data_IF_736688662092
#
_entry.id   IF_736688662092
#
_cell.length_a   1.000
_cell.length_b   1.000
_cell.length_c   1.000
_cell.angle_alpha   90.00
_cell.angle_beta   90.00
_cell.angle_gamma   90.00
#
_symmetry.space_group_name_H-M   'P 1'
#
loop_
_entity.id
_entity.type
_entity.pdbx_description
1 polymer ?
#
# COMPACT_ATOMS: atom_id res chain seq x y z
N UNK A 1 11.55 22.07 -49.74
CA UNK A 1 10.52 21.44 -49.86
C UNK A 1 11.16 20.13 -49.46
N UNK A 2 11.29 19.11 -48.17
CA UNK A 2 11.85 18.54 -47.71
C UNK A 2 11.55 18.57 -46.53
N UNK A 3 10.70 17.90 -45.48
CA UNK A 3 10.88 17.74 -43.84
C UNK A 3 10.74 16.33 -43.81
N UNK A 4 12.04 16.31 -43.04
CA UNK A 4 12.66 15.29 -42.26
C UNK A 4 11.52 15.22 -40.74
N UNK A 5 11.42 13.84 -40.90
CA UNK A 5 10.24 14.01 -39.61
C UNK A 5 11.33 12.88 -39.21
N UNK A 6 11.74 13.54 -37.72
CA UNK A 6 12.47 12.86 -36.65
C UNK A 6 11.25 12.10 -35.79
N UNK A 7 11.23 10.72 -36.73
CA UNK A 7 10.22 10.13 -35.65
C UNK A 7 10.97 8.82 -34.50
N UNK A 8 10.97 10.68 -33.58
CA UNK A 8 11.37 9.88 -32.19
C UNK A 8 10.55 8.77 -31.57
N UNK A 9 10.68 7.70 -31.97
CA UNK A 9 10.27 5.83 -31.50
C UNK A 9 9.85 6.57 -29.51
N UNK A 10 9.22 7.39 -29.23
CA UNK A 10 9.11 7.31 -27.91
C UNK A 10 8.47 6.00 -27.53
N UNK A 11 9.85 4.74 -27.10
CA UNK A 11 9.32 3.82 -25.67
C UNK A 11 8.86 4.76 -24.68
N UNK A 12 7.78 4.55 -24.39
CA UNK A 12 7.14 4.98 -23.18
C UNK A 12 7.83 3.49 -22.30
N UNK A 13 8.59 3.71 -22.14
CA UNK A 13 9.04 3.19 -20.41
C UNK A 13 7.46 3.54 -19.55
N UNK A 14 6.88 2.82 -19.78
CA UNK A 14 5.97 2.56 -18.59
C UNK A 14 6.42 2.86 -17.21
N UNK A 15 7.05 4.01 -16.77
CA UNK A 15 7.84 4.13 -15.57
C UNK A 15 6.61 4.22 -14.79
N UNK A 16 6.26 3.25 -14.11
CA UNK A 16 5.30 2.77 -12.81
C UNK A 16 6.13 3.35 -11.47
N UNK A 17 5.52 4.47 -10.95
CA UNK A 17 5.76 5.48 -10.07
C UNK A 17 5.62 4.39 -9.12
N UNK A 18 6.67 3.76 -8.06
CA UNK A 18 6.80 3.49 -7.23
C UNK A 18 6.63 4.21 -5.79
N UNK A 19 5.43 3.15 -5.12
CA UNK A 19 5.15 4.11 -3.77
C UNK A 19 6.39 4.01 -2.79
N UNK A 20 6.96 5.27 -2.33
CA UNK A 20 8.11 5.90 -1.91
C UNK A 20 7.88 5.02 -0.53
N UNK A 21 6.47 4.84 0.01
CA UNK A 21 6.23 4.03 1.50
C UNK A 21 6.76 2.73 1.35
N UNK A 22 6.00 1.98 0.41
CA UNK A 22 5.97 0.70 0.28
C UNK A 22 7.15 -0.19 -0.37
N UNK A 23 7.62 0.57 -1.47
CA UNK A 23 8.32 -0.20 -2.82
C UNK A 23 7.81 -0.80 -3.68
N UNK A 24 6.18 -0.78 -4.07
CA UNK A 24 5.52 -1.47 -4.67
C UNK A 24 5.04 -0.53 -5.77
N UNK A 25 4.69 -1.07 -6.96
CA UNK A 25 4.12 -0.43 -7.94
C UNK A 25 2.39 -0.75 -7.67
N UNK A 26 1.49 0.19 -8.90
CA UNK A 26 -0.20 0.12 -8.44
C UNK A 26 -0.62 1.08 -7.34
N UNK A 27 -0.10 2.08 -7.23
CA UNK A 27 -0.41 2.90 -6.24
C UNK A 27 0.07 3.57 -5.26
N UNK A 28 -0.12 4.73 -5.14
CA UNK A 28 0.86 5.99 -4.87
C UNK A 28 0.94 6.21 -2.88
N UNK A 29 1.92 7.07 -2.45
CA UNK A 29 2.33 6.93 -1.18
C UNK A 29 0.38 7.52 -0.01
N UNK A 30 -0.10 7.86 -0.98
CA UNK A 30 -1.09 8.28 -0.27
C UNK A 30 -2.25 7.18 -0.46
N UNK A 31 -2.22 6.29 -1.21
CA UNK A 31 -2.94 5.54 -1.44
C UNK A 31 -2.80 4.24 -0.70
N UNK A 32 -1.05 4.41 -0.06
CA UNK A 32 -0.53 3.19 0.58
C UNK A 32 -1.34 1.88 1.26
N UNK A 33 -1.58 0.68 1.31
CA UNK A 33 -2.39 0.14 1.84
C UNK A 33 -2.08 -0.61 3.41
N UNK A 34 -0.73 -0.49 3.66
CA UNK A 34 -0.05 -0.21 4.48
C UNK A 34 0.37 0.87 5.70
N UNK A 35 0.05 2.14 4.91
CA UNK A 35 0.54 3.08 5.81
C UNK A 35 -0.93 3.87 6.25
N UNK A 36 -0.85 4.21 7.57
CA UNK A 36 -1.90 5.12 7.89
C UNK A 36 -3.44 4.39 8.19
N UNK A 37 -3.45 2.95 7.81
CA UNK A 37 -4.59 2.07 8.61
C UNK A 37 -4.74 2.00 10.02
N UNK A 38 -6.00 1.15 10.60
CA UNK A 38 -5.84 0.88 11.63
C UNK A 38 -5.27 -0.01 12.05
N UNK A 39 -4.52 0.55 13.12
CA UNK A 39 -4.29 -0.77 13.93
C UNK A 39 -4.81 -1.58 14.01
N UNK A 40 -3.82 -3.56 13.88
CA UNK A 40 -4.40 -4.41 13.95
C UNK A 40 -4.92 -4.82 15.40
N UNK A 41 -4.03 -4.35 16.25
CA UNK A 41 -4.24 -4.98 17.79
C UNK A 41 -5.95 -4.95 18.32
N UNK A 42 -6.87 -5.39 18.69
CA UNK A 42 -8.16 -5.28 19.24
C UNK A 42 -8.24 -4.50 19.95
N UNK A 43 -8.78 -3.30 19.88
CA UNK A 43 -9.23 -2.42 21.27
C UNK A 43 -8.06 -1.68 20.97
N UNK A 44 -7.25 -0.78 19.83
CA UNK A 44 -6.23 -0.26 20.01
C UNK A 44 -6.68 0.94 18.69
N UNK A 45 -6.94 1.66 19.33
CA UNK A 45 -7.40 2.85 17.97
C UNK A 45 -5.96 4.03 17.53
N UNK A 46 -4.95 3.30 17.26
CA UNK A 46 -3.81 3.75 16.68
C UNK A 46 -3.73 3.40 15.04
N UNK A 47 -2.64 4.31 14.53
CA UNK A 47 -2.35 3.82 13.03
C UNK A 47 -1.42 2.94 12.91
N UNK A 48 -0.91 2.71 11.93
CA UNK A 48 0.02 1.50 11.44
C UNK A 48 1.18 3.35 10.65
N UNK A 49 2.24 2.79 10.85
CA UNK A 49 3.50 3.61 10.26
C UNK A 49 4.07 2.57 9.74
N UNK A 50 4.90 2.72 8.78
CA UNK A 50 5.65 2.13 8.33
C UNK A 50 6.91 2.81 8.37
N UNK A 51 8.49 1.76 8.88
CA UNK A 51 9.24 2.64 8.90
C UNK A 51 10.09 2.09 8.83
N UNK A 52 11.51 2.59 8.29
CA UNK A 52 13.23 1.46 7.77
C UNK A 52 13.81 1.13 9.40
N UNK A 53 14.30 -0.01 9.37
CA UNK A 53 14.92 -0.87 10.18
C UNK A 53 16.54 -0.05 10.63
N UNK A 54 17.30 1.17 11.49
CA UNK A 54 18.45 1.33 11.77
C UNK A 54 19.45 0.24 12.39
N UNK A 55 18.59 -1.15 12.66
CA UNK A 55 19.87 -1.92 13.54
C UNK A 55 20.39 -2.30 12.68
N UNK A 56 21.58 -3.17 13.22
CA UNK A 56 23.09 -3.55 12.37
C UNK A 56 22.71 -4.81 11.73
N UNK A 57 21.66 -5.90 12.32
CA UNK A 57 20.96 -7.11 11.62
C UNK A 57 19.79 -6.81 10.41
N UNK A 58 19.56 -6.00 10.39
CA UNK A 58 18.26 -5.35 9.56
C UNK A 58 18.43 -3.90 9.20
N UNK A 59 19.34 -3.51 8.79
CA UNK A 59 19.00 -1.82 8.48
C UNK A 59 18.92 -2.15 7.12
N UNK A 60 18.07 -1.11 6.93
CA UNK A 60 17.03 -0.88 5.25
C UNK A 60 15.87 -1.60 5.36
N UNK A 61 15.25 -2.99 6.49
CA UNK A 61 14.33 -3.67 6.52
C UNK A 61 13.05 -2.58 6.61
N UNK A 62 12.20 -2.54 6.13
CA UNK A 62 10.60 -2.25 6.60
C UNK A 62 10.29 -2.42 7.06
N UNK A 63 9.26 -1.81 8.13
CA UNK A 63 8.75 -2.36 9.29
C UNK A 63 7.78 -1.43 9.73
N UNK A 64 6.52 -2.68 10.18
CA UNK A 64 4.78 -2.06 10.41
C UNK A 64 4.53 -2.31 11.95
N UNK A 65 4.68 -1.02 12.58
CA UNK A 65 4.30 -0.46 13.70
C UNK A 65 3.27 0.51 14.13
N UNK A 66 2.53 0.46 15.35
CA UNK A 66 1.70 1.52 15.84
C UNK A 66 2.25 2.22 15.96
N UNK A 67 1.77 3.45 15.75
CA UNK A 67 2.13 4.83 16.56
C UNK A 67 1.68 5.32 17.52
N UNK A 68 0.86 4.35 18.37
CA UNK A 68 1.06 4.28 19.64
C UNK A 68 1.95 3.73 21.01
N UNK A 69 2.63 4.81 21.30
CA UNK A 69 3.88 4.39 22.12
C UNK A 69 3.34 3.09 23.22
N UNK A 70 2.31 2.67 23.71
CA UNK A 70 1.70 1.98 24.80
C UNK A 70 1.11 0.21 23.94
N UNK A 71 1.38 0.91 22.52
CA UNK A 71 0.64 -0.59 21.63
C UNK A 71 2.18 -1.17 20.76
N UNK A 72 2.82 -2.11 21.00
CA UNK A 72 4.11 -2.58 21.03
C UNK A 72 3.62 -3.42 19.45
N UNK A 73 2.58 -3.19 19.04
CA UNK A 73 2.52 -4.49 17.28
C UNK A 73 3.73 -3.52 16.24
N UNK A 74 4.06 -4.98 16.35
CA UNK A 74 5.11 -4.81 14.86
C UNK A 74 4.86 -6.37 14.11
N UNK A 75 5.17 -5.59 12.50
CA UNK A 75 5.07 -6.66 11.70
C UNK A 75 6.38 -6.42 10.59
N UNK A 76 6.93 -6.99 10.10
CA UNK A 76 7.72 -6.80 8.78
C UNK A 76 6.85 -6.58 7.55
N UNK A 77 7.33 -5.50 7.04
CA UNK A 77 7.03 -5.19 5.67
C UNK A 77 6.48 -6.73 4.80
N UNK A 78 7.43 -6.90 4.49
CA UNK A 78 7.49 -8.56 3.70
C UNK A 78 6.81 -9.78 4.33
N UNK A 79 6.61 -9.74 5.38
CA UNK A 79 5.96 -10.70 5.77
C UNK A 79 4.37 -10.35 5.30
N UNK A 80 3.97 -9.06 5.96
CA UNK A 80 2.85 -8.78 5.68
C UNK A 80 2.45 -8.98 4.13
N UNK A 81 3.43 -8.36 3.02
CA UNK A 81 2.93 -8.94 1.52
C UNK A 81 2.88 -10.17 0.94
N UNK A 82 3.78 -11.01 1.36
CA UNK A 82 3.35 -12.60 1.48
C UNK A 82 2.06 -12.91 2.27
N UNK A 83 1.63 -12.30 2.99
CA UNK A 83 0.38 -12.83 3.55
C UNK A 83 -1.06 -12.51 2.52
N UNK A 84 -0.97 -11.04 1.62
CA UNK A 84 -1.96 -10.79 0.82
C UNK A 84 -1.49 -11.60 -1.01
N UNK A 85 -0.30 -11.84 -1.09
CA UNK A 85 0.03 -12.47 -2.01
C UNK A 85 -0.34 -14.25 -1.84
N UNK A 86 -0.42 -14.88 -0.50
CA UNK A 86 -0.94 -16.22 -0.74
C UNK A 86 -1.88 -16.20 -0.02
N UNK A 87 -3.05 -15.31 -0.16
CA UNK A 87 -4.52 -15.07 -0.09
C UNK A 87 -4.85 -15.20 -1.48
N UNK A 88 -6.19 -15.86 -1.61
CA UNK A 88 -6.65 -15.44 -3.03
C UNK A 88 -6.98 -14.00 -2.76
N UNK A 89 -7.31 -13.26 -4.77
CA UNK A 89 -7.14 -11.93 -4.72
C UNK A 89 -8.70 -11.19 -4.07
N UNK A 90 -8.64 -10.97 -2.84
CA UNK A 90 -9.93 -10.50 -2.23
C UNK A 90 -9.70 -8.72 -2.61
N UNK A 91 -10.05 -8.89 -3.78
CA UNK A 91 -10.95 -7.98 -4.94
C UNK A 91 -10.82 -6.42 -3.77
N UNK A 92 -10.09 -5.83 -3.38
CA UNK A 92 -10.78 -4.61 -2.44
C UNK A 92 -11.81 -3.30 -3.34
N UNK A 93 -12.19 -3.87 -4.06
CA UNK A 93 -13.67 -3.76 -5.00
C UNK A 93 -14.25 -3.50 -3.54
N UNK A 94 -14.41 -2.27 -3.24
CA UNK A 94 -15.88 -1.38 -2.37
C UNK A 94 -16.80 -1.26 -3.25
N UNK A 95 -17.32 -2.81 -3.54
CA UNK A 95 -18.59 -2.92 -4.24
C UNK A 95 -19.98 -1.74 -3.42
N UNK A 96 -19.49 -0.70 -3.46
CA UNK A 96 -20.27 0.69 -3.13
C UNK A 96 -21.37 0.70 -4.35
N UNK A 97 -22.80 -0.34 -4.06
CA UNK A 97 -23.65 -0.09 -5.14
C UNK A 97 -25.08 0.50 -3.85
N UNK A 98 -25.08 2.27 -3.75
CA UNK A 98 -26.60 2.38 -4.08
C UNK A 98 -27.63 2.08 -2.82
N UNK A 99 -28.10 2.21 -2.18
CA UNK A 99 -29.15 3.20 -0.84
C UNK A 99 -30.56 2.85 -1.64
N UNK A 100 -31.60 2.45 -0.81
CA UNK A 100 -33.01 2.37 -0.89
C UNK A 100 -34.37 1.59 -1.98
N UNK A 101 -34.78 1.01 -1.16
CA UNK A 101 -36.09 0.82 -1.80
C UNK A 101 -37.06 -0.38 -0.92
N UNK A 102 -37.60 -0.07 0.25
CA UNK A 102 -38.96 -0.34 1.02
C UNK A 102 -39.29 -1.81 1.17
N UNK A 103 -40.07 -2.36 1.93
CA UNK A 103 -40.47 -2.09 2.93
C UNK A 103 -41.51 -3.38 3.28
N UNK A 104 -41.58 -3.77 4.21
CA UNK A 104 -42.38 -4.44 5.14
C UNK A 104 -42.26 -6.24 4.73
N UNK A 105 -42.86 -7.17 5.47
CA UNK A 105 -43.48 -8.51 5.80
C UNK A 105 -44.35 -9.00 4.74
#
# INVERSE_FOLDING_TARGET
MGGGSCSTEVTIEETTVDCQMCGLDGHTCIECPWVYTRCRKPGCNGSRKLLCSTQPNSVGRRFLTCQKSTCKQFQWLEKALSLVVSSPPQSYYVDGCFGCGDTNH
#
